data_IF_398069858398
#
_entry.id   IF_398069858398
#
_cell.length_a   1.000
_cell.length_b   1.000
_cell.length_c   1.000
_cell.angle_alpha   90.00
_cell.angle_beta   90.00
_cell.angle_gamma   90.00
#
_symmetry.space_group_name_H-M   'P 1'
#
loop_
_entity.id
_entity.type
_entity.pdbx_description
1 polymer ?
#
# COMPACT_ATOMS: atom_id res chain seq x y z
N UNK A 1 -7.65 -1.95 -19.78
CA UNK A 1 -7.17 -2.30 -18.41
C UNK A 1 -7.66 -1.47 -17.54
N UNK A 2 -7.73 -1.31 -16.43
CA UNK A 2 -7.90 -0.34 -15.31
C UNK A 2 -6.54 0.00 -15.42
N UNK A 3 -5.75 0.94 -15.82
CA UNK A 3 -4.81 1.65 -15.67
C UNK A 3 -5.58 2.12 -14.67
N UNK A 4 -4.77 3.38 -13.46
CA UNK A 4 -5.49 4.44 -12.64
C UNK A 4 -3.96 5.23 -13.54
N UNK A 5 -5.23 5.66 -14.44
CA UNK A 5 -4.55 6.94 -15.48
C UNK A 5 -5.03 7.61 -14.66
N UNK A 6 -4.33 8.26 -13.67
CA UNK A 6 -4.32 9.33 -12.64
C UNK A 6 -4.48 10.32 -13.97
N UNK A 7 -5.63 11.07 -14.43
CA UNK A 7 -5.88 12.31 -15.17
C UNK A 7 -5.95 13.86 -14.60
N UNK A 8 -5.68 13.33 -12.84
CA UNK A 8 -5.38 14.78 -12.37
C UNK A 8 -4.29 14.83 -11.35
N UNK A 9 -3.52 13.85 -11.07
CA UNK A 9 -2.34 13.93 -9.93
C UNK A 9 -1.40 12.72 -9.78
N UNK A 10 -1.29 12.60 -11.13
CA UNK A 10 -0.26 11.11 -11.44
C UNK A 10 1.19 10.91 -10.78
N UNK A 11 1.57 12.35 -9.59
CA UNK A 11 2.45 12.19 -8.80
C UNK A 11 2.06 13.36 -7.75
N UNK A 12 1.06 14.03 -7.41
CA UNK A 12 0.62 14.84 -6.74
C UNK A 12 -0.35 14.19 -5.13
N UNK A 13 0.30 14.43 -4.21
CA UNK A 13 -0.17 14.01 -2.99
C UNK A 13 -1.89 14.91 -3.01
N UNK A 14 -2.90 13.77 -2.27
CA UNK A 14 -4.01 14.20 -2.31
C UNK A 14 -4.64 14.70 -1.24
N UNK A 15 -3.61 14.68 -0.15
CA UNK A 15 -3.71 15.10 1.59
C UNK A 15 -2.53 15.21 1.97
N UNK A 16 -2.13 15.36 2.99
CA UNK A 16 -1.21 16.13 3.58
C UNK A 16 -1.39 15.64 5.43
N UNK A 17 0.02 14.93 5.99
CA UNK A 17 -0.68 14.32 7.89
C UNK A 17 0.93 15.00 7.99
N UNK A 18 0.96 15.95 8.79
CA UNK A 18 1.96 15.69 9.81
C UNK A 18 2.48 14.24 10.09
N UNK A 19 3.84 14.69 10.14
CA UNK A 19 5.09 13.58 10.50
C UNK A 19 5.86 13.66 10.43
N UNK A 20 7.44 13.16 11.42
CA UNK A 20 8.76 12.74 11.19
C UNK A 20 8.92 12.46 9.99
N UNK A 21 9.73 12.48 9.17
CA UNK A 21 10.10 11.83 7.94
C UNK A 21 10.74 10.49 8.15
N UNK A 22 10.77 9.25 7.30
CA UNK A 22 11.41 7.58 7.60
C UNK A 22 10.32 6.99 7.43
N UNK A 23 10.72 5.54 7.89
CA UNK A 23 10.05 4.40 7.86
C UNK A 23 8.48 5.14 9.02
N UNK A 24 7.34 4.50 8.63
CA UNK A 24 6.20 4.66 8.98
C UNK A 24 6.43 3.21 10.02
N UNK A 25 6.17 4.21 11.76
CA UNK A 25 6.20 3.12 12.68
C UNK A 25 4.91 3.23 13.40
N UNK A 26 3.75 3.95 12.76
CA UNK A 26 2.56 3.92 13.49
C UNK A 26 1.69 2.49 13.16
N UNK A 27 0.63 2.05 13.45
CA UNK A 27 -0.06 0.97 13.59
C UNK A 27 -1.44 1.17 12.58
N UNK A 28 -1.94 2.40 12.71
CA UNK A 28 -3.41 2.74 12.18
C UNK A 28 -3.39 2.32 10.52
N UNK A 29 -4.21 1.82 10.23
CA UNK A 29 -4.29 1.42 8.30
C UNK A 29 -4.31 3.04 7.50
N UNK A 30 -3.12 2.70 6.67
CA UNK A 30 -3.52 3.90 6.01
C UNK A 30 -4.12 4.53 5.12
N UNK A 31 -5.37 3.64 4.99
CA UNK A 31 -6.74 3.99 4.30
C UNK A 31 -7.63 4.59 5.32
N UNK A 32 -7.48 4.58 6.60
CA UNK A 32 -8.19 5.37 7.79
C UNK A 32 -7.09 6.68 8.00
N UNK A 33 -5.73 6.66 7.68
CA UNK A 33 -5.19 8.03 7.64
C UNK A 33 -5.32 8.58 6.64
N UNK A 34 -5.45 8.38 5.92
CA UNK A 34 -5.96 9.50 4.31
C UNK A 34 -7.69 9.65 4.45
N UNK A 35 -8.76 8.98 5.13
CA UNK A 35 -9.85 9.09 5.75
C UNK A 35 -9.91 10.17 6.42
N UNK A 36 -9.23 10.01 7.21
CA UNK A 36 -8.76 11.21 8.86
C UNK A 36 -8.21 12.32 8.09
N UNK A 37 -7.62 12.24 6.86
CA UNK A 37 -6.75 13.39 6.41
C UNK A 37 -8.10 13.82 5.50
N UNK A 38 -9.04 13.83 5.30
CA UNK A 38 -9.90 14.19 4.57
C UNK A 38 -9.52 14.07 2.88
N UNK A 39 -8.89 12.69 2.49
CA UNK A 39 -8.74 11.88 1.41
C UNK A 39 -9.32 11.24 1.78
N UNK A 40 -10.41 10.38 0.41
CA UNK A 40 -11.43 9.52 0.20
C UNK A 40 -11.34 9.50 -1.50
N UNK A 41 -10.66 8.48 -1.96
CA UNK A 41 -10.35 8.53 -3.06
C UNK A 41 -9.70 9.67 -3.88
N UNK A 42 -9.02 10.31 -3.03
CA UNK A 42 -8.02 12.00 -3.48
C UNK A 42 -9.02 12.76 -4.57
N UNK A 43 -8.31 12.67 -5.62
CA UNK A 43 -9.09 13.58 -6.69
C UNK A 43 -9.63 12.43 -8.34
N UNK A 44 -9.96 11.37 -7.87
CA UNK A 44 -10.70 10.49 -8.51
C UNK A 44 -12.44 11.01 -8.23
N UNK A 45 -12.65 11.04 -9.99
CA UNK A 45 -14.01 10.65 -9.74
C UNK A 45 -14.60 9.63 -9.79
N UNK A 46 -15.24 9.60 -8.86
CA UNK A 46 -15.76 8.69 -7.78
C UNK A 46 -17.15 7.91 -8.33
N UNK A 47 -17.76 8.92 -9.52
CA UNK A 47 -18.88 8.54 -10.11
C UNK A 47 -18.29 8.30 -11.68
N UNK A 48 -16.99 7.90 -12.07
CA UNK A 48 -16.82 7.48 -13.67
C UNK A 48 -17.60 6.17 -13.34
N UNK A 49 -17.67 5.97 -14.46
CA UNK A 49 -18.25 4.23 -15.11
C UNK A 49 -17.56 3.28 -14.79
N UNK A 50 -17.70 2.27 -14.59
CA UNK A 50 -16.67 0.96 -13.99
C UNK A 50 -16.30 0.60 -15.41
N UNK A 51 -14.89 0.34 -14.73
CA UNK A 51 -14.23 -0.83 -16.18
C UNK A 51 -14.37 -1.99 -15.88
N UNK A 52 -14.42 -3.15 -16.76
CA UNK A 52 -13.92 -4.85 -16.63
C UNK A 52 -12.85 -4.44 -15.98
N UNK A 53 -12.97 -5.43 -14.90
CA UNK A 53 -12.08 -6.14 -14.35
C UNK A 53 -10.50 -6.79 -15.14
N UNK A 54 -9.39 -6.95 -15.12
CA UNK A 54 -8.31 -7.50 -15.84
C UNK A 54 -8.38 -9.04 -15.76
N UNK A 55 -8.52 -9.56 -16.99
CA UNK A 55 -8.68 -10.85 -17.14
C UNK A 55 -7.08 -11.39 -16.50
N UNK A 56 -6.24 -10.83 -16.51
CA UNK A 56 -4.81 -11.27 -15.39
C UNK A 56 -4.75 -11.41 -14.26
N UNK A 57 -5.65 -10.66 -13.92
CA UNK A 57 -6.29 -10.48 -12.38
C UNK A 57 -4.78 -9.79 -11.35
N UNK A 58 -4.55 -8.47 -12.52
CA UNK A 58 -3.31 -7.23 -11.98
C UNK A 58 -3.77 -5.94 -12.39
N UNK A 59 -3.65 -5.41 -11.05
CA UNK A 59 -3.56 -3.86 -11.00
C UNK A 59 -2.11 -3.52 -10.98
N UNK A 60 -2.21 -2.87 -12.01
CA UNK A 60 -0.59 -1.82 -12.72
C UNK A 60 -1.45 0.05 -12.53
N UNK A 61 0.22 0.31 -11.54
CA UNK A 61 -0.15 1.51 -11.37
C UNK A 61 1.24 2.35 -12.63
N UNK A 62 0.66 3.23 -12.75
CA UNK A 62 0.91 4.44 -13.86
C UNK A 62 1.72 5.35 -13.25
N UNK A 63 2.60 5.13 -12.22
CA UNK A 63 3.51 6.42 -11.32
C UNK A 63 4.87 6.44 -11.39
N UNK A 64 4.99 7.55 -11.51
CA UNK A 64 7.07 7.56 -11.74
C UNK A 64 7.22 8.58 -10.58
N UNK A 65 7.01 8.55 -9.99
CA UNK A 65 7.27 9.51 -8.21
C UNK A 65 7.70 7.92 -7.32
N UNK A 66 9.11 8.45 -6.81
CA UNK A 66 9.70 7.27 -5.99
C UNK A 66 9.73 7.94 -4.59
N UNK A 67 9.16 6.95 -3.38
CA UNK A 67 8.65 7.52 -2.14
C UNK A 67 9.03 6.47 -1.39
N UNK A 68 9.63 6.65 -0.21
CA UNK A 68 9.28 5.56 0.54
C UNK A 68 7.94 5.81 1.62
N UNK A 69 7.75 4.35 2.35
CA UNK A 69 6.77 4.17 3.05
C UNK A 69 5.18 3.48 2.42
N UNK A 70 4.43 2.91 3.59
CA UNK A 70 3.68 2.08 3.10
C UNK A 70 2.37 2.27 2.44
N UNK A 71 2.05 1.27 1.83
CA UNK A 71 0.70 1.54 0.94
C UNK A 71 -0.09 0.22 0.88
N UNK A 72 -1.29 0.32 0.72
CA UNK A 72 -2.76 -0.54 0.99
C UNK A 72 -3.42 -1.15 -0.50
N UNK A 73 -3.61 -1.31 -0.80
CA UNK A 73 -4.92 -2.03 -1.99
C UNK A 73 -6.19 -3.08 -1.01
N UNK A 74 -7.10 -2.00 -1.53
CA UNK A 74 -8.62 -2.21 -0.94
C UNK A 74 -9.41 -2.58 -2.78
N UNK A 75 -10.59 -3.86 -2.11
CA UNK A 75 -11.37 -3.88 -3.09
C UNK A 75 -12.90 -3.91 -2.25
N UNK A 76 -13.55 -2.67 -2.23
CA UNK A 76 -14.38 -2.69 -1.07
C UNK A 76 -13.60 -2.18 0.10
N UNK A 77 -14.08 -2.78 0.93
CA UNK A 77 -14.36 -2.94 2.82
C UNK A 77 -13.06 -3.92 2.99
N UNK A 78 -12.35 -4.77 2.31
CA UNK A 78 -11.68 -5.97 2.13
C UNK A 78 -10.15 -5.25 1.65
N UNK A 79 -8.69 -5.58 2.49
CA UNK A 79 -7.85 -5.46 2.68
C UNK A 79 -7.41 -6.33 2.18
N UNK A 80 -7.01 -6.25 0.32
CA UNK A 80 -6.45 -7.36 -0.45
C UNK A 80 -5.03 -7.71 -0.19
N UNK A 81 -4.20 -6.15 -0.41
CA UNK A 81 -2.64 -6.40 -0.22
C UNK A 81 -1.59 -5.03 0.51
N UNK A 82 -0.86 -5.27 1.29
CA UNK A 82 -0.24 -4.06 2.07
C UNK A 82 1.41 -4.27 1.69
N UNK A 83 2.45 -3.13 2.10
CA UNK A 83 3.39 -3.40 2.01
C UNK A 83 3.91 -2.17 2.71
N UNK A 84 4.96 -2.27 3.61
CA UNK A 84 5.86 -1.44 4.63
C UNK A 84 6.30 -0.29 4.08
N UNK A 85 6.93 -0.59 3.17
CA UNK A 85 7.90 0.02 1.72
C UNK A 85 6.97 -0.22 0.19
N UNK A 86 6.18 0.40 -0.29
CA UNK A 86 5.39 -0.01 -1.26
C UNK A 86 6.13 -0.03 -2.48
N UNK A 87 7.06 1.11 -2.86
CA UNK A 87 8.00 1.30 -3.70
C UNK A 87 9.22 0.02 -3.97
N UNK A 88 9.47 -0.62 -3.09
CA UNK A 88 10.97 -1.71 -2.81
C UNK A 88 9.92 -3.07 -2.87
N UNK A 89 8.35 -3.57 -2.65
CA UNK A 89 7.60 -4.72 -2.71
C UNK A 89 7.15 -4.55 -3.77
N UNK A 90 6.82 -3.21 -4.34
CA UNK A 90 6.03 -3.66 -5.96
C UNK A 90 6.72 -3.08 -6.97
N UNK A 91 7.99 -2.93 -7.21
CA UNK A 91 8.93 -2.64 -7.73
C UNK A 91 8.65 -2.70 -9.32
N UNK A 92 7.68 -3.53 -10.05
CA UNK A 92 7.28 -3.89 -11.23
C UNK A 92 6.13 -2.98 -11.11
N UNK A 93 5.33 -1.78 -10.29
CA UNK A 93 4.17 -1.51 -10.21
C UNK A 93 3.50 -2.34 -10.48
N UNK A 94 2.98 -3.29 -9.85
CA UNK A 94 2.05 -4.71 -10.22
C UNK A 94 1.71 -5.07 -8.57
N UNK A 95 0.06 -4.98 -8.54
CA UNK A 95 -0.15 -6.08 -7.32
C UNK A 95 -1.25 -6.51 -7.97
N UNK A 96 -1.03 -8.19 -7.59
CA UNK A 96 -2.26 -8.83 -7.80
C UNK A 96 -3.57 -9.02 -6.71
N UNK A 97 -4.73 -9.23 -7.77
CA UNK A 97 -5.77 -8.69 -6.72
C UNK A 97 -7.04 -9.80 -7.51
N UNK A 98 -7.26 -10.42 -6.28
CA UNK A 98 -8.17 -11.52 -6.52
C UNK A 98 -9.58 -10.76 -6.47
N UNK A 99 -10.11 -10.54 -8.05
CA UNK A 99 -11.48 -10.16 -8.25
C UNK A 99 -12.11 -10.67 -7.92
N UNK A 100 -12.81 -11.85 -7.70
CA UNK A 100 -13.74 -12.63 -7.04
C UNK A 100 -13.74 -12.61 -5.88
N UNK A 101 -13.18 -11.87 -5.49
CA UNK A 101 -14.17 -10.98 -3.91
C UNK A 101 -15.20 -9.73 -4.05
N UNK A 102 -15.17 -9.49 -5.32
CA UNK A 102 -15.90 -8.56 -5.55
C UNK A 102 -17.71 -9.05 -5.40
N UNK A 103 -18.46 -9.18 -3.78
CA UNK A 103 -19.42 -9.63 -4.34
C UNK A 103 -20.65 -8.96 -4.63
N UNK A 104 -20.65 -7.38 -5.43
CA UNK A 104 -21.58 -6.67 -5.50
C UNK A 104 -21.49 -6.86 -7.33
N UNK A 105 -22.66 -6.29 -7.93
CA UNK A 105 -22.48 -6.00 -9.51
C UNK A 105 -21.36 -5.08 -9.72
N UNK A 106 -20.67 -4.38 -9.11
CA UNK A 106 -19.81 -3.47 -9.32
C UNK A 106 -19.44 -3.06 -7.93
N UNK A 107 -17.61 -3.06 -7.56
CA UNK A 107 -17.03 -2.83 -6.70
C UNK A 107 -16.04 -2.05 -6.76
N UNK A 108 -15.48 -0.89 -5.61
CA UNK A 108 -14.38 0.01 -6.09
C UNK A 108 -12.91 -0.95 -5.55
N UNK A 109 -11.90 -0.78 -6.34
CA UNK A 109 -10.66 -0.49 -6.05
C UNK A 109 -10.13 0.92 -5.20
N UNK A 110 -9.42 0.77 -4.32
CA UNK A 110 -8.76 1.47 -3.17
C UNK A 110 -7.44 0.98 -3.30
N UNK A 111 -6.79 2.08 -3.45
CA UNK A 111 -4.89 2.25 -3.59
C UNK A 111 -4.34 3.44 -2.68
N UNK A 112 -4.07 3.24 -1.81
CA UNK A 112 -3.71 4.43 -0.81
C UNK A 112 -1.86 4.17 -0.52
N UNK A 113 -1.12 5.37 -0.61
CA UNK A 113 0.13 5.06 -0.47
C UNK A 113 0.88 6.51 0.38
N UNK A 114 1.28 6.48 1.65
CA UNK A 114 2.03 7.37 2.79
C UNK A 114 3.58 7.34 2.04
N UNK A 115 3.41 8.40 1.77
CA UNK A 115 4.85 8.88 1.34
C UNK A 115 5.29 9.51 2.41
N UNK A 116 6.68 9.05 2.79
CA UNK A 116 6.98 9.37 4.20
C UNK A 116 8.36 10.28 4.34
N UNK A 117 8.65 10.67 3.30
CA UNK A 117 10.18 11.47 3.08
C UNK A 117 10.52 12.62 3.62
N UNK A 118 9.39 13.55 3.03
CA UNK A 118 8.73 14.79 3.89
C UNK A 118 8.36 14.88 4.98
N UNK A 119 8.42 16.06 5.43
CA UNK A 119 7.19 16.98 6.20
C UNK A 119 6.61 17.86 5.95
N UNK A 120 5.28 17.87 5.73
CA UNK A 120 4.42 16.73 6.21
C UNK A 120 4.56 15.84 5.21
N UNK A 121 3.94 14.72 5.83
CA UNK A 121 3.90 13.26 5.00
C UNK A 121 3.04 13.08 3.75
N UNK A 122 2.97 12.78 2.59
CA UNK A 122 2.23 13.18 1.73
C UNK A 122 1.28 11.99 1.58
N UNK A 123 0.10 11.94 1.24
CA UNK A 123 -1.39 10.61 0.98
C UNK A 123 -1.42 11.02 -0.30
N UNK A 124 -1.23 9.90 -1.24
CA UNK A 124 -1.69 9.11 -2.79
C UNK A 124 -2.91 8.35 -2.05
N UNK A 125 -4.35 8.71 -2.49
CA UNK A 125 -5.61 8.19 -2.60
C UNK A 125 -6.28 8.02 -3.63
N UNK A 126 -6.21 6.63 -4.59
CA UNK A 126 -7.00 6.92 -5.68
C UNK A 126 -7.88 5.69 -5.65
N UNK A 127 -8.67 5.71 -6.73
CA UNK A 127 -9.66 4.78 -6.63
C UNK A 127 -10.30 4.20 -7.66
N UNK A 128 -10.95 3.10 -8.72
CA UNK A 128 -11.06 2.43 -9.90
C UNK A 128 -12.53 1.86 -9.39
N UNK A 129 -13.24 2.44 -10.16
CA UNK A 129 -14.84 1.54 -10.16
C UNK A 129 -14.59 0.28 -10.78
N UNK A 130 -14.85 -0.99 -10.84
CA UNK A 130 -14.86 -2.46 -11.39
C UNK A 130 -15.89 -3.29 -11.35
N UNK A 131 -15.85 -3.57 -12.63
CA UNK A 131 -17.03 -5.02 -12.70
C UNK A 131 -16.41 -6.11 -12.93
N UNK A 132 -17.43 -7.18 -12.90
CA UNK A 132 -16.75 -8.52 -13.62
C UNK A 132 -15.89 -9.32 -12.57
N UNK A 133 -16.08 -9.36 -11.42
CA UNK A 133 -15.60 -10.38 -10.05
C UNK A 133 -16.19 -11.28 -9.89
N UNK A 134 -17.54 -11.37 -9.85
CA UNK A 134 -18.28 -12.87 -10.09
C UNK A 134 -18.86 -13.26 -10.79
N UNK A 135 -18.34 -14.66 -11.06
CA UNK A 135 -18.25 -15.29 -12.30
C UNK A 135 -19.99 -15.16 -12.43
N UNK A 136 -19.71 -14.42 -13.62
CA UNK A 136 -21.72 -14.25 -14.26
C UNK A 136 -21.65 -15.66 -15.11
N UNK A 137 -22.33 -15.93 -14.58
CA UNK A 137 -23.34 -17.47 -14.92
C UNK A 137 -24.36 -16.77 -15.83
N UNK A 138 -24.22 -16.53 -17.21
CA UNK A 138 -24.78 -16.18 -18.22
C UNK A 138 -25.18 -17.25 -18.26
N UNK A 139 -26.51 -17.55 -18.01
CA UNK A 139 -27.48 -18.87 -18.56
C UNK A 139 -27.88 -18.84 -19.85
N UNK A 140 -27.59 -19.61 -20.29
CA UNK A 140 -28.08 -19.86 -21.65
C UNK A 140 -28.43 -21.96 -21.19
N UNK A 141 -29.68 -21.86 -21.36
CA UNK A 141 -30.25 -23.42 -21.34
C UNK A 141 -30.05 -24.32 -22.25
N UNK A 142 -29.40 -25.13 -21.93
CA UNK A 142 -29.31 -26.62 -22.60
C UNK A 142 -29.23 -28.09 -21.41
N UNK A 143 -30.52 -28.84 -21.73
CA UNK A 143 -30.42 -30.01 -21.00
C UNK A 143 -29.20 -31.06 -20.72
N UNK A 144 -28.67 -31.37 -19.85
CA UNK A 144 -28.02 -32.69 -19.14
C UNK A 144 -27.39 -33.98 -20.59
N UNK A 145 -26.90 -34.50 -20.05
CA UNK A 145 -27.07 -35.64 -19.28
C UNK A 145 -25.25 -36.07 -17.77
N UNK A 146 -26.00 -36.42 -16.86
CA UNK A 146 -25.04 -36.97 -15.57
C UNK A 146 -24.19 -37.60 -16.48
N UNK A 147 -23.03 -37.62 -15.42
CA UNK A 147 -22.22 -38.72 -14.75
C UNK A 147 -21.39 -38.54 -13.40
N UNK A 148 -21.74 -39.53 -12.71
CA UNK A 148 -21.75 -39.79 -11.33
C UNK A 148 -19.90 -40.13 -10.90
N UNK A 149 -19.62 -38.71 -9.50
CA UNK A 149 -18.92 -39.38 -8.02
C UNK A 149 -17.67 -39.86 -8.64
N UNK A 150 -15.97 -39.64 -7.83
CA UNK A 150 -16.28 -39.62 -6.53
C UNK A 150 -16.02 -38.51 -5.61
N UNK A 151 -16.36 -38.33 -4.46
CA UNK A 151 -16.27 -37.65 -3.68
C UNK A 151 -15.29 -37.57 -2.70
N UNK A 152 -14.42 -36.92 -1.88
CA UNK A 152 -13.79 -37.29 -0.78
C UNK A 152 -14.29 -36.48 0.35
N UNK A 153 -14.09 -37.62 1.66
CA UNK A 153 -14.79 -38.15 2.73
C UNK A 153 -13.80 -36.52 3.71
N UNK A 154 -14.34 -36.54 4.68
CA UNK A 154 -13.91 -35.24 5.52
C UNK A 154 -12.72 -35.33 6.47
N UNK A 155 -11.82 -34.35 6.33
CA UNK A 155 -10.78 -34.59 7.37
C UNK A 155 -11.31 -33.87 8.43
N UNK A 156 -10.81 -34.25 9.80
CA UNK A 156 -11.05 -33.59 11.41
C UNK A 156 -10.30 -32.46 11.43
N UNK A 157 -10.18 -31.83 12.14
CA UNK A 157 -9.32 -30.56 12.84
C UNK A 157 -8.37 -31.01 13.90
N UNK A 158 -7.30 -31.46 13.30
CA UNK A 158 -6.12 -31.56 14.80
C UNK A 158 -6.22 -30.54 15.48
N UNK A 159 -6.48 -30.06 16.39
CA UNK A 159 -5.40 -29.32 17.27
C UNK A 159 -4.18 -29.86 17.86
N UNK A 160 -3.20 -28.86 17.75
CA UNK A 160 -1.83 -28.93 18.25
C UNK A 160 -1.20 -27.39 18.36
N UNK A 161 -1.28 -26.40 19.55
CA UNK A 161 -0.99 -25.38 20.20
C UNK A 161 0.86 -26.04 19.96
N UNK A 162 1.86 -24.81 19.83
CA UNK A 162 2.77 -24.37 19.66
C UNK A 162 2.96 -22.80 20.09
N UNK A 163 3.42 -22.30 20.98
CA UNK A 163 4.03 -21.29 21.55
C UNK A 163 5.30 -21.23 20.66
N UNK A 164 5.49 -20.22 19.97
CA UNK A 164 7.02 -20.02 20.38
C UNK A 164 7.27 -18.19 19.67
N UNK A 165 6.90 -17.24 20.64
CA UNK A 165 7.66 -16.20 21.40
C UNK A 165 8.58 -15.58 20.32
N UNK A 166 8.95 -15.05 19.26
CA UNK A 166 10.00 -14.09 18.99
C UNK A 166 10.79 -12.91 19.56
N UNK A 167 11.73 -13.33 20.07
CA UNK A 167 12.14 -12.47 21.02
C UNK A 167 12.09 -10.96 20.77
N UNK A 168 11.97 -10.13 21.51
CA UNK A 168 12.14 -8.72 21.84
C UNK A 168 13.89 -8.38 21.34
N UNK A 169 13.88 -7.83 20.09
CA UNK A 169 15.82 -7.10 19.89
C UNK A 169 14.69 -5.58 20.65
N UNK A 170 15.05 -5.15 21.55
CA UNK A 170 15.13 -3.78 22.06
C UNK A 170 16.78 -2.98 21.40
N UNK A 171 16.14 -1.51 20.61
CA UNK A 171 17.30 -0.92 20.35
C UNK A 171 17.41 -0.56 21.26
N UNK A 172 18.97 -0.76 22.04
CA UNK A 172 19.75 -0.33 23.09
C UNK A 172 19.46 1.35 22.37
N UNK A 173 18.91 2.22 23.82
CA UNK A 173 19.20 3.54 24.42
C UNK A 173 20.67 4.08 24.42
N UNK A 174 21.32 4.17 23.38
CA UNK A 174 22.80 4.31 23.38
C UNK A 174 22.64 6.58 23.35
N UNK A 175 22.60 6.58 24.06
CA UNK A 175 22.66 8.05 24.48
C UNK A 175 24.54 8.69 23.62
N UNK A 176 24.06 9.61 23.36
CA UNK A 176 25.18 10.57 22.69
C UNK A 176 26.77 10.15 22.71
N UNK A 177 27.08 10.05 21.71
CA UNK A 177 28.79 10.26 21.24
C UNK A 177 28.72 11.26 20.12
N UNK A 178 28.67 12.04 20.33
CA UNK A 178 30.18 13.28 19.74
C UNK A 178 31.34 12.42 19.26
N UNK A 179 30.99 11.83 18.13
CA UNK A 179 32.17 11.18 17.12
C UNK A 179 32.08 11.59 16.05
N UNK A 180 33.14 12.08 15.65
CA UNK A 180 33.41 12.80 14.76
C UNK A 180 33.47 11.80 13.14
N UNK A 181 32.20 11.82 13.03
CA UNK A 181 32.00 11.08 11.44
C UNK A 181 30.55 11.04 11.47
N UNK A 182 30.09 12.04 11.26
CA UNK A 182 29.02 12.44 10.84
C UNK A 182 28.79 11.86 9.37
N UNK A 183 27.80 11.23 8.60
CA UNK A 183 28.51 10.91 7.01
C UNK A 183 27.09 11.77 6.22
N UNK A 184 26.26 11.80 7.28
CA UNK A 184 25.01 12.51 6.50
C UNK A 184 24.13 13.68 7.91
N UNK A 185 23.74 14.65 8.09
CA UNK A 185 23.26 15.47 8.33
C UNK A 185 22.09 16.38 8.14
N UNK A 186 20.94 16.86 9.22
CA UNK A 186 20.12 17.56 8.64
C UNK A 186 20.58 18.89 7.95
N UNK A 187 20.24 19.72 7.02
CA UNK A 187 20.78 20.91 6.43
C UNK A 187 20.34 21.92 7.53
N UNK A 188 20.27 23.32 7.75
CA UNK A 188 20.47 24.40 8.09
C UNK A 188 19.14 24.60 8.73
N UNK A 189 18.57 24.43 9.26
CA UNK A 189 17.40 24.73 10.38
C UNK A 189 16.48 22.98 10.34
N UNK A 190 17.53 22.10 9.92
CA UNK A 190 16.94 20.59 10.09
C UNK A 190 17.31 19.55 10.89
N UNK A 191 18.01 20.60 11.83
CA UNK A 191 19.04 19.60 13.00
C UNK A 191 18.50 18.51 13.78
N UNK A 192 17.07 18.88 13.49
CA UNK A 192 16.41 18.15 14.42
C UNK A 192 15.92 16.45 13.86
N UNK A 193 16.48 16.74 12.59
CA UNK A 193 16.56 15.55 11.26
C UNK A 193 18.09 14.68 11.26
N UNK A 194 19.07 15.16 12.29
CA UNK A 194 20.34 14.57 12.16
C UNK A 194 20.41 12.94 12.01
N UNK A 195 20.17 12.41 12.83
CA UNK A 195 20.02 10.84 13.55
C UNK A 195 19.01 10.22 11.98
N UNK A 196 17.81 10.67 11.98
CA UNK A 196 16.72 10.65 10.28
C UNK A 196 17.52 10.67 9.38
N UNK A 197 18.80 11.63 8.78
CA UNK A 197 19.70 11.75 7.56
C UNK A 197 20.73 10.62 7.89
N UNK A 198 21.41 10.75 9.09
CA UNK A 198 22.49 9.66 8.94
C UNK A 198 21.53 7.72 9.03
N UNK A 199 20.79 7.86 9.25
CA UNK A 199 19.86 6.26 8.84
C UNK A 199 19.39 6.07 7.81
N UNK A 200 19.09 7.04 7.52
CA UNK A 200 18.16 7.10 5.84
C UNK A 200 19.24 7.06 4.28
N UNK A 201 19.94 8.13 4.65
CA UNK A 201 20.93 8.42 3.44
C UNK A 201 21.80 7.36 3.29
N UNK A 202 22.46 6.71 4.00
CA UNK A 202 23.07 5.27 3.98
C UNK A 202 21.97 4.52 3.45
N UNK A 203 20.81 4.30 2.96
CA UNK A 203 19.94 3.56 2.51
C UNK A 203 19.67 4.35 1.10
N UNK A 204 20.03 5.07 0.79
CA UNK A 204 19.95 5.64 -0.47
C UNK A 204 18.57 6.91 -0.68
N UNK A 205 18.21 7.38 0.46
CA UNK A 205 16.77 7.96 0.92
C UNK A 205 17.59 9.25 1.41
N UNK A 206 18.13 10.25 0.84
CA UNK A 206 18.65 11.26 1.22
C UNK A 206 18.09 12.76 0.58
N UNK A 207 16.97 13.18 1.00
CA UNK A 207 16.58 14.07 0.22
C UNK A 207 17.42 15.40 0.49
N UNK A 208 17.85 16.09 -0.61
CA UNK A 208 18.49 17.49 -0.57
C UNK A 208 18.24 18.70 0.04
N UNK A 209 16.92 18.68 0.39
CA UNK A 209 16.23 19.57 0.74
C UNK A 209 15.96 19.30 2.23
N UNK A 210 16.45 18.48 2.76
CA UNK A 210 16.41 18.20 4.44
C UNK A 210 17.71 17.50 5.05
N UNK A 211 18.31 16.69 3.95
CA UNK A 211 19.79 16.54 4.38
C UNK A 211 21.47 17.30 3.45
N UNK A 212 22.06 16.75 4.39
CA UNK A 212 24.06 17.07 3.67
C UNK A 212 24.83 16.15 4.04
N UNK A 213 25.82 16.06 3.05
CA UNK A 213 26.93 15.20 3.80
C UNK A 213 27.73 15.90 4.59
N UNK A 214 28.14 15.36 5.40
CA UNK A 214 29.02 15.61 6.82
C UNK A 214 30.34 14.98 6.66
#
# INVERSE_FOLDING_TARGET
MPTFSDIYNKNAPSAFKDGTPGPYTGTEGIKDLADAAGSTCGKTDTKAAPVAAPSNGVVTFDISAVHIGPCELWLDDTLMANATNCWTTYADKTIPLDYSKCSGSQCQIRWVWLATHNDPWEIFDNCVNVVGGSSASTGTTTDKPTTEMPSPTPVLPSSASSDTTPGTVAPSNASISSSNACSFRGNAGNEKYNDWCESNCNAGYCPASLCEAC
#
